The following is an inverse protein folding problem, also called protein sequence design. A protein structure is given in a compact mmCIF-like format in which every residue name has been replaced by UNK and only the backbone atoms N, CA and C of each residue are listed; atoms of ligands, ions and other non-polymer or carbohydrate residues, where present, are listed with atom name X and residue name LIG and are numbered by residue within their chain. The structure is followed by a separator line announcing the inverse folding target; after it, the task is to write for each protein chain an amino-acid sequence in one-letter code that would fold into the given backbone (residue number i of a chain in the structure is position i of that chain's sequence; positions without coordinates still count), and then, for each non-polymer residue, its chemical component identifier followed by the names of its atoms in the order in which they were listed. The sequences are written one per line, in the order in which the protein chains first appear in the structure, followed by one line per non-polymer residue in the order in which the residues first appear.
data_IF_676972057300
#
_entry.id   IF_676972057300
#
_cell.length_a   1.000
_cell.length_b   1.000
_cell.length_c   1.000
_cell.angle_alpha   90.00
_cell.angle_beta   90.00
_cell.angle_gamma   90.00
#
_symmetry.space_group_name_H-M   'P 1'
#
loop_
_entity.id
_entity.type
_entity.pdbx_description
1 polymer ?
#
# COMPACT_ATOMS: atom_id res chain seq x y z
N UNK A 1 12.06 -16.28 9.92
CA UNK A 1 12.05 -15.29 8.71
C UNK A 1 10.90 -14.39 9.35
N UNK A 2 10.74 -12.74 8.98
CA UNK A 2 10.09 -11.71 8.94
C UNK A 2 8.88 -11.99 8.15
N UNK A 3 7.97 -11.84 8.59
CA UNK A 3 6.70 -11.19 7.51
C UNK A 3 6.71 -10.55 6.62
N UNK A 4 6.63 -10.85 5.43
CA UNK A 4 6.83 -9.97 4.38
C UNK A 4 5.77 -8.72 4.66
N UNK A 5 5.53 -7.33 4.53
CA UNK A 5 4.66 -6.56 4.81
C UNK A 5 3.89 -5.87 3.92
N UNK A 6 4.38 -6.29 2.56
CA UNK A 6 3.49 -6.19 0.86
C UNK A 6 4.74 -6.91 0.39
N UNK A 7 3.95 -7.45 -0.71
CA UNK A 7 4.60 -7.67 -2.05
C UNK A 7 4.27 -7.29 -3.16
N UNK A 8 4.84 -6.75 -4.17
CA UNK A 8 4.31 -5.99 -5.31
C UNK A 8 4.76 -7.06 -6.86
N UNK A 9 4.01 -7.68 -6.73
CA UNK A 9 4.20 -8.43 -8.16
C UNK A 9 3.02 -8.19 -9.41
N UNK A 10 2.62 -7.15 -8.95
CA UNK A 10 1.85 -6.49 -10.43
C UNK A 10 2.11 -5.28 -10.86
N UNK A 11 3.08 -4.52 -10.38
CA UNK A 11 3.88 -3.38 -10.89
C UNK A 11 5.30 -4.13 -11.32
N UNK A 12 5.84 -5.15 -10.54
CA UNK A 12 7.17 -5.81 -10.52
C UNK A 12 7.25 -7.18 -11.70
N UNK A 13 7.61 -6.52 -12.68
CA UNK A 13 7.75 -7.98 -13.89
C UNK A 13 8.76 -8.97 -13.27
N UNK A 14 9.44 -9.14 -12.28
CA UNK A 14 10.68 -10.37 -12.35
C UNK A 14 9.54 -11.00 -11.64
N UNK A 15 8.49 -11.17 -10.82
CA UNK A 15 7.84 -12.39 -9.93
C UNK A 15 6.80 -12.99 -11.29
N UNK A 16 6.18 -12.46 -12.08
CA UNK A 16 5.26 -12.79 -13.32
C UNK A 16 6.35 -13.80 -14.77
N UNK A 17 7.78 -13.17 -14.88
CA UNK A 17 8.66 -13.78 -15.72
C UNK A 17 9.15 -15.32 -15.00
N UNK A 18 9.83 -14.84 -13.41
CA UNK A 18 10.00 -16.13 -13.19
C UNK A 18 9.29 -17.21 -12.96
N UNK A 19 7.97 -16.94 -12.94
CA UNK A 19 7.27 -18.25 -13.21
C UNK A 19 7.01 -18.68 -14.57
N UNK A 20 6.56 -17.81 -15.50
CA UNK A 20 6.28 -18.10 -16.83
C UNK A 20 7.35 -19.09 -17.30
N UNK A 21 8.73 -18.07 -17.47
CA UNK A 21 9.70 -18.18 -18.52
C UNK A 21 9.99 -19.46 -17.89
N UNK A 22 10.75 -19.56 -16.58
CA UNK A 22 11.44 -20.68 -16.29
C UNK A 22 10.28 -21.58 -15.58
N UNK A 23 9.08 -21.44 -15.60
CA UNK A 23 8.20 -22.89 -15.26
C UNK A 23 8.65 -23.43 -14.28
N UNK A 24 8.94 -22.33 -13.56
CA UNK A 24 9.34 -22.72 -11.37
C UNK A 24 8.05 -23.64 -11.00
N UNK A 25 8.28 -24.44 -9.99
CA UNK A 25 6.73 -25.25 -9.10
C UNK A 25 6.73 -23.78 -7.82
N UNK A 26 5.99 -24.22 -7.42
CA UNK A 26 5.20 -24.13 -5.97
C UNK A 26 6.20 -23.59 -5.31
N UNK A 27 6.99 -24.96 -4.90
CA UNK A 27 7.78 -24.63 -3.64
C UNK A 27 8.97 -24.11 -4.14
N UNK A 28 9.39 -23.92 -5.31
CA UNK A 28 11.00 -23.31 -5.95
C UNK A 28 10.46 -22.19 -5.65
N UNK A 29 9.38 -21.62 -6.45
CA UNK A 29 9.05 -20.10 -6.27
C UNK A 29 9.08 -19.29 -4.79
N UNK A 30 8.38 -20.43 -4.28
CA UNK A 30 8.36 -19.88 -2.67
C UNK A 30 9.56 -19.41 -1.91
N UNK A 31 10.81 -20.60 -2.11
CA UNK A 31 12.18 -20.66 -1.64
C UNK A 31 13.00 -19.27 -2.17
N UNK A 32 12.70 -19.18 -3.34
CA UNK A 32 13.28 -17.72 -3.96
C UNK A 32 12.70 -16.71 -3.79
N UNK A 33 11.68 -16.08 -3.36
CA UNK A 33 10.57 -15.49 -3.05
C UNK A 33 11.10 -15.14 -1.17
N UNK A 34 11.22 -16.24 -0.45
CA UNK A 34 12.09 -15.95 0.77
C UNK A 34 13.12 -16.00 0.69
N UNK A 35 13.88 -16.33 -0.20
CA UNK A 35 15.47 -15.82 0.02
C UNK A 35 15.68 -14.70 -0.36
N UNK A 36 15.09 -14.08 -1.50
CA UNK A 36 15.22 -12.61 -2.17
C UNK A 36 14.59 -11.37 -0.91
N UNK A 37 13.54 -12.29 0.06
CA UNK A 37 12.99 -11.52 1.01
C UNK A 37 14.24 -11.30 2.67
N UNK A 38 14.95 -12.72 2.85
CA UNK A 38 15.85 -12.11 3.44
C UNK A 38 16.68 -11.54 3.19
N UNK A 39 17.27 -10.99 1.99
CA UNK A 39 18.64 -10.71 1.75
C UNK A 39 18.16 -8.86 1.61
N UNK A 40 16.68 -8.74 1.02
CA UNK A 40 16.47 -7.47 1.23
C UNK A 40 16.61 -6.94 3.08
N UNK A 41 16.01 -8.08 3.89
CA UNK A 41 16.21 -7.60 5.32
C UNK A 41 17.41 -7.60 5.77
N UNK A 42 18.52 -8.46 5.51
CA UNK A 42 19.55 -8.35 5.70
C UNK A 42 20.30 -6.97 5.22
N UNK A 43 20.14 -6.46 4.23
CA UNK A 43 20.44 -5.02 3.88
C UNK A 43 19.88 -3.97 4.43
N UNK A 44 18.90 -4.22 4.63
CA UNK A 44 18.10 -3.30 5.38
C UNK A 44 18.82 -2.70 6.76
N UNK A 45 18.86 -4.19 7.31
CA UNK A 45 19.80 -4.23 8.48
C UNK A 45 21.53 -3.80 8.74
N UNK A 46 22.16 -4.26 7.49
CA UNK A 46 23.31 -3.64 7.45
C UNK A 46 23.56 -1.88 7.32
N UNK A 47 22.24 -1.35 6.60
CA UNK A 47 22.01 -0.04 6.51
C UNK A 47 21.67 0.66 7.66
N UNK A 48 21.49 0.06 9.33
CA UNK A 48 20.79 0.24 10.07
C UNK A 48 19.12 0.44 10.23
N UNK A 49 18.33 0.04 9.16
CA UNK A 49 16.78 -0.30 8.66
C UNK A 49 16.56 -1.12 9.37
N UNK A 50 15.20 -1.24 10.43
CA UNK A 50 14.80 -2.57 10.94
C UNK A 50 13.55 -3.05 10.08
N UNK A 51 13.52 -3.76 9.25
CA UNK A 51 12.34 -3.89 8.35
C UNK A 51 10.76 -3.95 9.09
N UNK A 52 10.74 -4.68 10.31
CA UNK A 52 9.75 -4.64 10.62
C UNK A 52 9.10 -3.32 11.24
N UNK A 53 9.73 -2.19 11.53
CA UNK A 53 9.38 -1.16 11.50
C UNK A 53 9.18 -0.19 10.37
N UNK A 54 9.19 -0.36 9.34
CA UNK A 54 8.81 -0.12 8.06
C UNK A 54 7.11 -0.32 7.84
N UNK A 55 6.79 -1.67 8.60
CA UNK A 55 5.01 -2.09 8.99
C UNK A 55 4.06 -0.94 8.25
N UNK A 56 4.25 0.11 8.95
CA UNK A 56 3.63 1.27 8.77
C UNK A 56 3.27 1.98 7.77
N UNK A 57 4.82 2.01 6.87
CA UNK A 57 4.62 2.79 5.74
C UNK A 57 4.28 1.85 4.27
N UNK A 58 4.08 0.43 4.43
CA UNK A 58 3.88 -0.95 3.92
C UNK A 58 2.41 -1.46 3.74
N UNK A 59 1.74 -1.51 4.76
CA UNK A 59 -0.06 -1.64 4.59
C UNK A 59 -0.35 -0.85 5.02
N UNK A 60 -1.77 -0.92 4.58
CA UNK A 60 -2.65 0.27 5.13
C UNK A 60 -3.01 0.37 6.82
N UNK A 61 -3.73 1.34 7.24
CA UNK A 61 -4.10 1.85 8.06
C UNK A 61 -5.40 1.60 8.77
N UNK A 62 -6.18 0.71 9.22
CA UNK A 62 -8.06 1.19 8.80
C UNK A 62 -8.29 2.64 9.52
N UNK A 63 -7.20 3.20 10.57
CA UNK A 63 -7.79 4.32 11.01
C UNK A 63 -7.05 5.33 10.66
N UNK A 64 -6.60 5.40 9.42
CA UNK A 64 -5.37 6.68 8.73
C UNK A 64 -6.00 6.96 7.05
N UNK A 65 -5.80 7.63 7.07
CA UNK A 65 -5.90 8.51 5.43
C UNK A 65 -4.70 7.99 4.40
N UNK A 66 -5.11 8.13 3.03
CA UNK A 66 -4.43 8.02 2.09
C UNK A 66 -4.81 9.51 1.52
N UNK A 67 -3.57 10.26 1.05
CA UNK A 67 -4.15 11.54 0.56
C UNK A 67 -2.85 11.89 -0.83
N UNK A 68 -3.46 11.83 -2.21
CA UNK A 68 -2.87 12.57 -3.10
C UNK A 68 -2.76 14.10 -3.06
N UNK A 69 -1.40 14.71 -3.00
CA UNK A 69 -1.45 16.20 -3.15
C UNK A 69 -0.82 16.40 -4.25
N UNK A 70 -1.64 17.61 -4.73
CA UNK A 70 -1.80 18.20 -6.27
C UNK A 70 -0.88 19.51 -6.15
N UNK A 71 0.08 19.67 -7.64
CA UNK A 71 0.63 20.88 -7.82
C UNK A 71 0.55 21.00 -9.34
N UNK A 72 -0.12 22.41 -10.00
CA UNK A 72 0.49 23.02 -10.61
C UNK A 72 1.58 23.03 -11.50
N UNK A 73 2.43 22.04 -11.92
CA UNK A 73 3.84 22.23 -12.51
C UNK A 73 4.24 23.95 -13.33
N UNK A 74 3.47 24.42 -14.06
CA UNK A 74 3.48 25.83 -14.58
C UNK A 74 3.68 26.98 -13.42
N UNK A 75 3.16 26.80 -12.06
CA UNK A 75 3.08 27.62 -11.11
C UNK A 75 4.43 27.40 -10.32
N UNK A 76 5.05 26.49 -10.73
CA UNK A 76 6.26 26.22 -9.89
C UNK A 76 7.24 27.53 -10.31
N UNK A 77 8.11 27.62 -9.41
CA UNK A 77 9.89 28.65 -9.58
C UNK A 77 10.71 27.62 -10.25
N UNK A 78 11.10 26.31 -10.35
CA UNK A 78 12.02 25.37 -10.55
C UNK A 78 11.03 24.98 -12.04
N UNK A 79 10.84 25.79 -13.25
CA UNK A 79 10.24 25.14 -14.63
C UNK A 79 10.76 23.91 -14.92
N UNK A 80 12.14 23.88 -14.68
CA UNK A 80 12.79 22.45 -15.31
C UNK A 80 12.94 21.40 -14.64
N UNK A 81 12.23 21.05 -13.29
CA UNK A 81 12.62 20.11 -12.13
C UNK A 81 11.42 20.47 -11.15
N UNK A 82 10.47 20.64 -11.31
CA UNK A 82 8.80 21.08 -10.40
C UNK A 82 8.39 20.28 -9.60
N UNK A 83 8.96 19.10 -9.72
CA UNK A 83 8.87 17.37 -8.77
C UNK A 83 10.06 18.01 -7.63
N UNK A 84 11.15 18.79 -7.97
CA UNK A 84 12.35 18.97 -6.77
C UNK A 84 11.59 19.54 -5.96
N UNK A 85 10.20 21.11 -6.52
CA UNK A 85 10.38 22.13 -5.66
C UNK A 85 8.84 21.00 -4.64
N UNK A 86 8.23 20.67 -5.57
CA UNK A 86 7.00 20.15 -4.86
C UNK A 86 7.50 19.14 -3.47
N UNK A 87 8.43 18.38 -3.83
CA UNK A 87 8.63 17.44 -2.93
C UNK A 87 9.57 17.89 -1.85
N UNK A 88 10.14 19.17 -2.22
CA UNK A 88 10.80 20.01 -0.86
C UNK A 88 9.96 20.39 -0.31
N UNK A 89 8.45 20.94 -0.77
CA UNK A 89 7.99 21.54 0.23
C UNK A 89 6.54 20.66 1.05
N UNK A 90 6.84 19.58 0.52
CA UNK A 90 6.23 18.32 0.97
C UNK A 90 6.75 17.33 2.09
N UNK A 91 8.25 17.65 2.14
CA UNK A 91 9.15 17.02 3.06
C UNK A 91 9.12 17.82 4.47
N UNK A 92 9.27 19.31 4.21
CA UNK A 92 9.28 20.38 5.16
C UNK A 92 7.37 20.23 5.82
N UNK A 93 6.46 19.49 5.21
CA UNK A 93 5.30 19.55 6.13
C UNK A 93 4.89 18.72 6.56
N UNK A 94 5.39 17.20 6.59
CA UNK A 94 5.71 16.05 7.23
C UNK A 94 6.09 15.84 8.54
N UNK A 95 5.75 15.58 9.25
CA UNK A 95 6.05 15.47 10.34
C UNK A 95 7.25 14.58 10.83
N UNK A 96 8.08 15.16 11.62
CA UNK A 96 9.56 14.99 11.88
C UNK A 96 9.61 13.40 12.07
N UNK A 97 8.96 12.57 12.54
CA UNK A 97 9.16 11.37 13.23
C UNK A 97 8.12 10.24 12.23
N UNK A 98 7.12 10.75 11.67
CA UNK A 98 6.24 9.37 11.12
C UNK A 98 6.81 8.84 9.65
N UNK A 99 6.25 7.84 9.88
CA UNK A 99 6.67 6.90 8.35
C UNK A 99 5.41 6.48 7.49
N UNK A 100 6.18 6.87 6.34
CA UNK A 100 4.94 6.97 5.40
C UNK A 100 5.37 6.22 3.59
N UNK A 101 5.04 5.15 3.16
CA UNK A 101 5.56 5.37 1.85
C UNK A 101 4.83 6.55 0.79
N UNK A 102 5.48 7.09 -0.15
CA UNK A 102 5.46 8.08 -0.56
C UNK A 102 5.30 8.06 -2.03
N UNK A 103 4.45 7.72 -2.75
CA UNK A 103 4.67 7.81 -4.68
C UNK A 103 4.58 9.09 -4.92
N UNK A 104 5.00 8.87 -6.39
CA UNK A 104 5.08 10.39 -7.11
C UNK A 104 4.75 9.98 -8.86
N UNK A 105 4.14 11.10 -9.65
CA UNK A 105 4.57 11.37 -10.84
C UNK A 105 4.17 12.37 -11.11
N UNK A 106 3.85 12.38 -12.74
CA UNK A 106 3.32 13.33 -12.92
C UNK A 106 2.09 13.10 -13.63
N UNK A 107 0.68 13.76 -13.97
CA UNK A 107 -0.49 13.68 -14.45
C UNK A 107 -0.26 14.51 -15.71
N UNK A 108 -0.22 13.97 -16.97
CA UNK A 108 -0.81 14.85 -17.62
C UNK A 108 -2.10 14.81 -18.65
N UNK A 109 -3.00 16.31 -18.56
CA UNK A 109 -4.18 15.41 -18.56
C UNK A 109 -4.99 16.77 -18.74
N UNK A 110 -4.64 18.23 -19.14
CA UNK A 110 -5.86 19.09 -19.59
C UNK A 110 -6.74 18.82 -20.61
N UNK A 111 -6.35 17.95 -21.76
CA UNK A 111 -6.74 17.77 -22.76
C UNK A 111 -7.52 16.24 -22.56
N UNK A 112 -7.42 15.57 -21.39
CA UNK A 112 -7.72 13.67 -20.81
C UNK A 112 -8.96 14.90 -19.95
N UNK A 113 -10.20 14.64 -20.65
CA UNK A 113 -11.34 14.81 -20.33
C UNK A 113 -11.82 13.77 -19.38
N UNK A 114 -11.43 12.77 -18.98
CA UNK A 114 -11.32 11.48 -18.24
C UNK A 114 -10.96 11.84 -16.84
N UNK A 115 -9.46 12.23 -16.65
CA UNK A 115 -8.98 13.09 -15.45
C UNK A 115 -9.86 14.31 -15.08
N UNK A 116 -10.34 15.13 -15.88
CA UNK A 116 -11.06 16.36 -15.31
C UNK A 116 -11.89 15.72 -14.29
N UNK A 117 -13.09 14.59 -15.70
CA UNK A 117 -14.46 14.13 -14.90
C UNK A 117 -13.90 13.39 -13.53
N UNK A 118 -13.22 12.68 -13.28
CA UNK A 118 -12.86 11.60 -12.54
C UNK A 118 -12.45 12.63 -10.97
N UNK A 119 -11.18 13.68 -11.04
CA UNK A 119 -10.90 14.46 -10.40
C UNK A 119 -11.34 15.58 -9.65
N UNK A 120 -11.70 16.55 -10.90
CA UNK A 120 -11.77 17.86 -10.59
C UNK A 120 -13.11 18.27 -9.24
N UNK A 121 -14.21 17.09 -9.25
CA UNK A 121 -14.99 17.21 -8.67
C UNK A 121 -15.02 16.92 -7.02
N UNK A 122 -13.91 15.91 -6.49
CA UNK A 122 -13.45 15.37 -5.53
C UNK A 122 -11.81 16.04 -5.09
N UNK A 123 -11.48 16.40 -5.81
CA UNK A 123 -10.28 17.45 -5.25
C UNK A 123 -10.90 18.46 -4.02
N UNK A 124 -10.57 18.66 -2.64
CA UNK A 124 -10.19 19.40 -1.73
C UNK A 124 -9.42 20.69 -2.40
N UNK A 125 -10.45 21.94 -3.04
CA UNK A 125 -9.45 23.34 -3.17
C UNK A 125 -9.93 24.37 -2.23
N UNK A 126 -9.23 24.92 -1.52
CA UNK A 126 -9.69 25.97 -1.20
C UNK A 126 -9.65 27.54 -2.52
N UNK A 127 -9.58 26.92 -3.56
CA UNK A 127 -10.27 27.95 -4.96
C UNK A 127 -11.06 27.94 -5.40
N UNK A 128 -12.10 28.98 -5.25
CA UNK A 128 -13.50 29.03 -5.75
C UNK A 128 -13.83 28.59 -7.36
N UNK A 129 -12.97 28.72 -7.86
CA UNK A 129 -12.98 28.50 -9.10
C UNK A 129 -11.92 27.65 -9.88
N UNK A 130 -11.76 26.85 -9.09
CA UNK A 130 -10.75 25.13 -8.65
C UNK A 130 -10.91 24.14 -10.03
N UNK A 131 -10.14 24.72 -11.22
CA UNK A 131 -9.84 23.61 -11.90
C UNK A 131 -8.86 22.62 -12.23
N UNK A 132 -8.92 21.45 -12.43
CA UNK A 132 -7.55 20.46 -12.50
C UNK A 132 -6.51 21.40 -13.53
N UNK A 133 -5.40 21.09 -12.87
CA UNK A 133 -4.44 21.89 -14.17
C UNK A 133 -3.82 21.19 -15.15
N UNK A 134 -3.21 21.00 -16.40
CA UNK A 134 -2.71 20.68 -17.75
C UNK A 134 -2.08 19.83 -17.37
N UNK A 135 -1.22 20.16 -16.51
CA UNK A 135 0.00 19.41 -15.76
C UNK A 135 0.36 19.55 -14.30
N UNK A 136 0.62 18.43 -13.60
CA UNK A 136 -0.02 18.24 -12.27
C UNK A 136 1.20 17.17 -11.53
N UNK A 137 2.08 17.73 -11.14
CA UNK A 137 2.80 16.67 -10.59
C UNK A 137 1.97 16.11 -9.10
N UNK A 138 1.92 15.02 -8.36
CA UNK A 138 1.31 14.34 -7.61
C UNK A 138 2.51 13.82 -6.66
N UNK A 139 1.76 13.81 -5.43
CA UNK A 139 2.97 13.19 -4.45
C UNK A 139 1.59 12.60 -3.20
N UNK A 140 1.47 11.45 -3.56
CA UNK A 140 0.61 10.42 -2.59
C UNK A 140 1.00 10.12 -1.61
N UNK A 141 0.82 10.14 -0.25
CA UNK A 141 1.30 9.49 1.02
C UNK A 141 0.29 8.74 1.49
N UNK A 142 0.41 7.70 2.08
CA UNK A 142 -0.19 6.83 2.80
C UNK A 142 -0.47 7.10 4.13
N UNK A 143 -1.33 6.40 5.34
CA UNK A 143 -1.07 6.56 6.14
C UNK A 143 -1.11 7.58 7.20
N UNK A 144 -1.76 8.52 6.71
CA UNK A 144 -1.75 10.23 7.96
C UNK A 144 -3.09 10.19 8.63
N UNK A 145 -2.66 11.12 9.91
CA UNK A 145 -4.01 10.59 10.80
C UNK A 145 -4.83 12.66 9.98
N UNK A 146 -6.03 12.49 10.29
CA UNK A 146 -6.80 13.27 9.97
C UNK A 146 -6.20 15.00 9.82
N UNK A 147 -5.49 14.94 11.00
CA UNK A 147 -4.82 16.40 11.72
C UNK A 147 -3.76 16.43 11.18
N UNK A 148 -2.73 15.57 10.86
CA UNK A 148 -2.05 15.57 9.82
C UNK A 148 -1.77 16.07 8.48
N UNK A 149 -3.10 15.48 7.79
CA UNK A 149 -3.70 16.06 6.23
C UNK A 149 -3.93 17.51 6.41
N UNK A 150 -4.46 17.98 7.66
CA UNK A 150 -4.75 19.51 7.64
C UNK A 150 -3.72 20.07 7.81
N UNK A 151 -2.58 19.65 8.43
CA UNK A 151 -1.36 20.49 8.58
C UNK A 151 -0.78 20.41 7.56
N UNK A 152 -0.67 19.33 6.83
CA UNK A 152 -0.14 19.49 5.26
C UNK A 152 -0.52 20.42 4.59
N UNK A 153 -2.05 20.24 4.39
CA UNK A 153 -2.80 21.12 3.35
C UNK A 153 -2.27 22.79 3.88
N UNK A 154 -2.41 23.24 4.99
CA UNK A 154 -2.53 24.86 5.55
C UNK A 154 -0.97 25.13 5.14
N UNK A 155 0.52 23.84 5.47
CA UNK A 155 1.63 24.69 4.96
C UNK A 155 2.05 24.31 3.35
N UNK A 156 1.28 23.74 3.02
CA UNK A 156 1.28 23.81 1.01
C UNK A 156 0.63 24.50 0.88
N UNK A 157 -0.51 25.35 1.17
CA UNK A 157 -1.44 26.50 0.52
C UNK A 157 -0.19 27.92 0.32
N UNK A 158 0.85 27.60 1.23
CA UNK A 158 1.82 29.17 1.03
C UNK A 158 2.63 28.85 -0.19
N UNK A 159 3.15 27.58 -1.03
CA UNK A 159 3.48 27.62 -2.19
C UNK A 159 2.13 27.64 -3.35
N UNK A 160 2.43 28.92 -4.18
CA UNK A 160 2.07 28.77 -5.53
C UNK A 160 1.47 27.68 -6.27
N UNK A 161 2.52 26.79 -6.74
CA UNK A 161 2.24 25.58 -7.05
C UNK A 161 1.13 24.39 -6.45
N UNK A 162 1.12 24.66 -5.41
CA UNK A 162 -0.24 23.64 -4.78
C UNK A 162 -1.32 24.54 -4.77
N UNK A 163 -2.38 23.28 -5.36
CA UNK A 163 -3.63 23.19 -6.12
C UNK A 163 -4.56 22.78 -5.31
N UNK A 164 -4.37 21.59 -4.40
CA UNK A 164 -5.31 21.00 -3.25
C UNK A 164 -4.81 19.74 -3.06
N UNK A 165 -5.29 18.75 -2.47
CA UNK A 165 -5.51 17.59 -2.16
C UNK A 165 -6.62 16.49 -2.44
N UNK A 166 -6.33 15.51 -3.03
CA UNK A 166 -7.33 14.57 -3.22
C UNK A 166 -7.56 13.39 -1.74
N UNK A 167 -8.94 12.94 -1.18
CA UNK A 167 -8.99 11.77 -0.24
C UNK A 167 -8.90 10.94 -1.03
N UNK A 168 -8.22 9.70 -0.94
CA UNK A 168 -7.92 8.50 -1.13
C UNK A 168 -7.78 7.49 -0.60
N UNK A 169 -8.36 7.78 0.88
CA UNK A 169 -8.87 6.58 2.12
C UNK A 169 -9.53 5.58 1.52
N UNK A 170 -10.44 5.47 0.71
CA UNK A 170 -11.72 4.62 0.78
C UNK A 170 -11.56 4.20 -1.10
N UNK A 171 -12.02 3.28 -1.35
CA UNK A 171 -12.34 2.62 -2.60
C UNK A 171 -13.10 4.17 -3.72
N UNK A 172 -12.10 4.36 -4.66
CA UNK A 172 -13.10 5.12 -5.87
C UNK A 172 -12.21 5.05 -7.02
N UNK A 173 -12.88 5.38 -8.28
CA UNK A 173 -12.72 5.68 -9.40
C UNK A 173 -11.49 6.69 -9.54
N UNK A 174 -11.84 7.76 -8.82
CA UNK A 174 -10.13 8.67 -8.74
C UNK A 174 -8.92 8.40 -7.76
N UNK A 175 -9.11 7.47 -6.61
CA UNK A 175 -8.08 6.69 -6.51
C UNK A 175 -7.77 5.74 -7.15
N UNK A 176 -8.37 5.11 -8.21
CA UNK A 176 -7.40 3.81 -9.20
C UNK A 176 -7.21 5.22 -10.06
N UNK A 177 -7.67 5.57 -11.03
CA UNK A 177 -6.62 6.82 -12.11
C UNK A 177 -5.58 7.26 -11.68
N UNK A 178 -5.90 7.66 -9.80
CA UNK A 178 -4.22 8.23 -9.92
C UNK A 178 -3.40 7.53 -9.54
N UNK A 179 -3.56 6.24 -8.74
CA UNK A 179 -2.57 5.48 -8.27
C UNK A 179 -2.15 4.57 -9.63
N UNK A 180 -2.61 4.53 -10.92
CA UNK A 180 -2.44 4.12 -12.03
C UNK A 180 -0.57 4.92 -12.65
N UNK A 181 -1.04 5.63 -12.47
CA UNK A 181 0.02 7.20 -12.84
C UNK A 181 0.83 7.33 -11.89
N UNK A 182 0.90 6.61 -10.88
CA UNK A 182 2.03 7.08 -9.55
C UNK A 182 3.30 5.99 -9.74
N UNK A 183 4.48 6.20 -9.00
CA UNK A 183 5.50 5.21 -9.09
C UNK A 183 5.91 4.78 -7.54
N UNK A 184 6.10 3.83 -6.73
CA UNK A 184 7.03 4.26 -5.44
C UNK A 184 8.09 4.84 -5.59
N UNK A 185 7.83 6.34 -4.28
CA UNK A 185 8.88 7.37 -4.80
C UNK A 185 9.65 7.06 -4.02
N UNK A 186 9.70 7.14 -2.68
CA UNK A 186 10.45 6.60 -1.22
C UNK A 186 9.47 6.51 -0.55
N UNK A 187 10.38 5.74 0.67
CA UNK A 187 9.84 5.61 2.06
C UNK A 187 10.63 6.50 2.84
N UNK A 188 9.59 8.15 3.46
CA UNK A 188 9.84 8.28 4.88
C UNK A 188 9.40 7.26 6.03
N UNK A 189 10.94 7.35 7.11
CA UNK A 189 10.50 6.30 8.06
C UNK A 189 11.33 7.50 9.20
N UNK A 190 11.10 8.47 10.10
CA UNK A 190 11.31 9.48 10.66
C UNK A 190 12.18 10.31 9.63
N UNK A 191 13.49 10.61 10.09
CA UNK A 191 14.38 11.69 9.72
C UNK A 191 15.55 10.68 8.77
N UNK A 192 14.98 9.62 8.28
CA UNK A 192 15.35 8.73 7.01
C UNK A 192 14.57 8.88 6.17
N UNK A 193 15.25 8.71 4.59
CA UNK A 193 14.58 8.64 3.46
C UNK A 193 15.27 6.91 2.62
N UNK A 194 14.90 6.10 2.63
CA UNK A 194 14.78 4.89 1.96
C UNK A 194 14.29 5.28 0.40
N UNK A 195 14.87 5.09 -0.65
CA UNK A 195 14.86 5.02 -1.93
C UNK A 195 15.04 3.79 -2.91
N UNK A 196 14.73 3.63 -3.88
CA UNK A 196 15.58 2.42 -5.23
C UNK A 196 16.91 2.65 -5.84
N UNK A 197 17.90 2.20 -6.51
CA UNK A 197 19.06 2.58 -6.60
C UNK A 197 18.96 1.15 -7.94
N UNK A 198 19.53 1.39 -8.79
CA UNK A 198 19.83 0.49 -10.08
C UNK A 198 20.46 -0.81 -9.37
N UNK A 199 19.88 -1.39 -10.06
CA UNK A 199 20.76 -2.62 -9.73
C UNK A 199 22.12 -3.32 -10.09
N UNK A 200 22.88 -2.70 -11.22
CA UNK A 200 24.26 -2.67 -11.27
C UNK A 200 25.01 -2.18 -9.88
N UNK A 201 24.28 -1.30 -9.21
CA UNK A 201 25.46 -0.68 -8.39
C UNK A 201 25.30 -1.51 -6.54
N UNK A 202 26.79 -1.43 -6.07
CA UNK A 202 26.14 -2.57 -4.85
C UNK A 202 25.27 -1.63 -3.52
N UNK A 203 24.99 -2.35 -3.00
CA UNK A 203 23.91 -2.18 -2.31
C UNK A 203 24.96 -1.86 -0.51
N UNK A 204 26.26 -1.82 -0.84
CA UNK A 204 27.48 -1.16 0.41
C UNK A 204 27.35 0.45 0.54
N UNK A 205 26.64 0.89 -0.39
CA UNK A 205 26.65 2.12 -0.99
C UNK A 205 25.13 2.84 -0.80
N UNK A 206 24.75 4.39 -0.72
CA UNK A 206 23.87 4.54 -0.77
C UNK A 206 23.77 5.88 -1.89
N UNK A 207 22.57 5.80 -2.85
CA UNK A 207 22.45 6.47 -4.37
C UNK A 207 21.63 7.37 -4.75
N UNK A 208 21.48 8.77 -4.00
CA UNK A 208 20.71 9.92 -4.38
C UNK A 208 20.03 9.61 -6.43
N UNK A 209 19.02 8.64 -6.31
CA UNK A 209 18.72 9.14 -7.79
C UNK A 209 17.59 10.37 -7.99
N UNK A 210 17.21 10.91 -7.20
CA UNK A 210 16.31 12.27 -7.33
C UNK A 210 17.34 13.30 -7.88
N UNK A 211 16.48 14.54 -7.97
CA UNK A 211 17.13 15.84 -8.26
C UNK A 211 17.33 16.29 -6.89
N UNK A 212 16.68 15.50 -6.49
CA UNK A 212 16.13 16.40 -4.47
C UNK A 212 17.07 15.95 -3.74
N UNK A 213 18.12 16.61 -3.34
CA UNK A 213 19.09 16.42 -1.79
C UNK A 213 17.87 16.53 -0.52
N UNK A 214 17.98 15.39 -0.08
CA UNK A 214 17.31 15.05 0.95
C UNK A 214 18.46 15.70 2.14
N UNK A 215 19.59 15.24 1.68
CA UNK A 215 20.59 15.45 3.27
C UNK A 215 20.61 17.31 3.79
N UNK A 216 20.15 17.48 2.16
CA UNK A 216 20.52 19.41 2.69
C UNK A 216 19.06 19.84 3.64
N UNK A 217 17.98 19.12 3.52
CA UNK A 217 17.00 19.24 4.27
C UNK A 217 16.68 18.59 5.56
N UNK A 218 18.35 17.76 5.88
CA UNK A 218 18.18 17.09 7.30
C UNK A 218 17.67 16.09 7.43
N UNK A 219 17.60 15.47 6.40
CA UNK A 219 17.05 13.42 6.17
C UNK A 219 18.68 12.72 6.06
N UNK A 220 18.73 11.64 6.54
CA UNK A 220 19.66 10.83 6.34
C UNK A 220 18.88 9.72 4.70
N UNK A 221 19.78 10.15 4.13
CA UNK A 221 19.67 8.80 2.78
C UNK A 221 20.21 7.57 3.26
N UNK A 222 19.08 6.39 2.94
CA UNK A 222 19.65 5.40 2.73
C UNK A 222 19.09 4.38 1.14
N UNK A 223 19.99 4.23 0.55
CA UNK A 223 18.94 3.38 -1.14
C UNK A 223 19.55 1.69 -0.59
N UNK A 224 18.53 1.16 -1.44
CA UNK A 224 18.42 -0.53 -1.71
C UNK A 224 18.06 -0.47 -3.00
N UNK A 225 19.16 -1.84 -3.84
CA UNK A 225 18.91 -1.81 -4.88
C UNK A 225 17.04 -2.33 -5.21
N UNK A 226 16.93 -1.55 -6.87
CA UNK A 226 15.54 -1.55 -7.04
C UNK A 226 14.51 -2.94 -7.14
N UNK A 227 15.71 -4.05 -7.64
CA UNK A 227 14.82 -5.39 -7.15
C UNK A 227 14.09 -5.54 -5.94
N UNK A 228 14.85 -5.24 -4.79
CA UNK A 228 14.26 -5.59 -3.29
C UNK A 228 12.85 -4.33 -3.30
N UNK A 229 13.83 -3.42 -3.45
CA UNK A 229 12.93 -1.59 -3.08
C UNK A 229 11.24 -2.32 -3.79
N UNK A 230 11.29 -2.02 -5.42
CA UNK A 230 10.29 -2.43 -6.25
C UNK A 230 9.49 -4.11 -5.43
N UNK A 231 10.15 -4.86 -5.05
CA UNK A 231 9.31 -6.18 -4.67
C UNK A 231 8.58 -5.78 -3.11
N UNK A 232 9.51 -5.35 -2.41
CA UNK A 232 8.95 -5.86 -0.71
C UNK A 232 9.00 -3.89 -0.05
N UNK A 233 8.89 -3.25 -0.68
CA UNK A 233 9.41 -1.86 -0.09
C UNK A 233 8.53 -0.99 -1.13
N UNK A 234 7.43 -1.63 -1.56
CA UNK A 234 6.51 -0.61 -2.34
C UNK A 234 5.27 -0.91 -2.14
N UNK A 235 4.57 0.30 -1.59
CA UNK A 235 3.19 0.44 -1.48
C UNK A 235 2.42 0.07 -2.34
N UNK A 236 1.03 -0.77 -2.28
CA UNK A 236 0.21 -1.17 -3.32
C UNK A 236 -1.17 -0.16 -3.20
N UNK A 237 -1.69 1.37 -3.50
CA UNK A 237 -2.93 1.84 -3.07
C UNK A 237 -3.92 0.99 -3.57
N UNK A 238 -5.05 0.36 -3.04
CA UNK A 238 -5.76 -0.14 -3.77
C UNK A 238 -6.52 0.47 -4.63
N UNK A 239 -6.84 -0.64 -5.96
CA UNK A 239 -7.14 -0.12 -6.99
C UNK A 239 -8.65 -1.22 -7.74
N UNK A 240 -9.51 -0.89 -8.60
CA UNK A 240 -9.85 -1.50 -9.15
C UNK A 240 -9.21 -2.05 -10.49
N UNK A 241 -9.71 -3.95 -9.73
CA UNK A 241 -9.02 -4.28 -11.05
C UNK A 241 -9.75 -4.74 -12.20
N UNK A 242 -9.25 -4.31 -13.19
CA UNK A 242 -9.78 -3.99 -14.88
C UNK A 242 -9.20 -5.54 -15.49
N UNK A 243 -9.01 -6.36 -15.04
CA UNK A 243 -9.17 -7.94 -15.56
C UNK A 243 -9.35 -9.11 -14.73
N UNK A 244 -9.31 -10.37 -15.49
CA UNK A 244 -9.67 -11.55 -14.62
C UNK A 244 -8.21 -12.31 -13.86
N UNK A 245 -7.33 -11.72 -14.83
CA UNK A 245 -6.07 -12.65 -14.38
C UNK A 245 -5.37 -12.26 -13.14
N UNK A 246 -5.31 -12.60 -11.86
CA UNK A 246 -5.05 -12.40 -10.59
C UNK A 246 -3.63 -12.89 -10.13
N UNK A 247 -2.67 -12.16 -10.76
CA UNK A 247 -1.09 -12.84 -11.02
C UNK A 247 -0.78 -12.19 -9.87
N UNK A 248 -1.33 -11.00 -9.24
CA UNK A 248 -0.20 -10.64 -7.98
C UNK A 248 -1.54 -11.28 -6.72
N UNK A 249 -2.38 -11.76 -6.57
CA UNK A 249 -2.84 -12.94 -5.56
C UNK A 249 -2.16 -13.90 -5.71
N UNK A 250 -2.20 -14.56 -6.81
CA UNK A 250 -1.31 -16.02 -7.07
C UNK A 250 0.26 -15.97 -6.05
N UNK A 251 0.89 -14.78 -6.86
CA UNK A 251 2.46 -14.85 -6.73
C UNK A 251 2.29 -14.23 -4.91
N UNK A 252 1.36 -13.57 -4.02
CA UNK A 252 1.24 -13.02 -2.86
C UNK A 252 0.92 -14.20 -1.98
N UNK A 253 0.16 -15.37 -2.66
CA UNK A 253 -0.36 -16.92 -2.05
C UNK A 253 1.08 -17.68 -2.40
N UNK A 254 2.10 -17.40 -3.44
CA UNK A 254 3.39 -18.12 -3.44
C UNK A 254 4.56 -18.04 -2.67
N UNK A 255 4.54 -16.25 -2.26
CA UNK A 255 5.51 -15.99 -1.33
C UNK A 255 5.17 -16.41 0.48
N UNK A 256 4.08 -17.29 0.56
CA UNK A 256 3.73 -18.11 1.97
C UNK A 256 3.68 -18.87 2.18
N UNK A 257 3.62 -19.84 0.99
CA UNK A 257 3.06 -21.24 0.50
C UNK A 257 3.49 -21.95 0.00
N UNK A 258 4.27 -23.21 -0.04
CA UNK A 258 4.78 -24.05 -1.01
C UNK A 258 3.80 -25.05 -2.05
N UNK A 259 2.56 -24.77 -1.20
CA UNK A 259 1.83 -25.14 -2.18
C UNK A 259 0.59 -24.74 -2.20
N UNK A 260 0.52 -24.45 -3.61
CA UNK A 260 -0.79 -22.90 -3.71
C UNK A 260 -1.99 -23.72 -4.73
N UNK A 261 -3.19 -23.42 -3.93
CA UNK A 261 -4.21 -23.46 -4.90
C UNK A 261 -4.93 -22.29 -5.30
N UNK A 262 -5.45 -21.66 -6.22
CA UNK A 262 -6.55 -20.35 -6.18
C UNK A 262 -7.11 -19.96 -5.54
N UNK A 263 -7.08 -18.83 -4.78
CA UNK A 263 -8.59 -18.33 -4.06
C UNK A 263 -9.54 -18.08 -4.11
N UNK A 264 -9.82 -18.37 -5.46
CA UNK A 264 -11.47 -18.42 -5.96
C UNK A 264 -11.96 -19.48 -5.84
N UNK A 265 -11.33 -20.69 -5.16
CA UNK A 265 -11.86 -22.34 -4.97
C UNK A 265 -11.66 -22.49 -3.54
N UNK A 266 -11.52 -21.22 -2.66
CA UNK A 266 -11.46 -21.39 -1.06
C UNK A 266 -12.64 -20.92 -0.58
N UNK A 267 -13.60 -21.37 0.80
CA UNK A 267 -14.50 -20.99 1.05
C UNK A 267 -13.40 -19.89 2.77
N UNK A 268 -14.56 -19.31 3.16
CA UNK A 268 -14.32 -18.78 4.46
C UNK A 268 -14.88 -19.11 5.54
N UNK A 269 -14.20 -19.74 6.68
CA UNK A 269 -14.47 -20.53 7.78
C UNK A 269 -14.31 -20.16 9.44
N UNK A 270 -15.45 -20.11 9.97
CA UNK A 270 -15.33 -19.07 11.17
C UNK A 270 -15.44 -20.18 12.08
N UNK A 271 -14.95 -20.69 13.30
CA UNK A 271 -15.19 -21.35 14.13
C UNK A 271 -16.26 -20.89 15.52
N UNK A 272 -17.37 -21.96 15.69
CA UNK A 272 -18.47 -21.57 15.87
C UNK A 272 -17.89 -21.19 17.64
N UNK A 273 -17.29 -20.99 17.89
CA UNK A 273 -16.50 -20.66 19.35
C UNK A 273 -16.07 -19.76 19.05
N UNK A 274 -15.54 -19.28 18.26
CA UNK A 274 -14.83 -17.90 17.71
C UNK A 274 -16.26 -16.91 17.44
N UNK A 275 -16.34 -17.41 16.85
CA UNK A 275 -18.05 -16.41 16.24
C UNK A 275 -18.99 -16.06 17.44
N UNK A 276 -19.18 -17.13 18.19
CA UNK A 276 -20.32 -16.72 19.35
C UNK A 276 -19.68 -16.35 20.83
N UNK A 277 -18.15 -16.27 21.24
CA UNK A 277 -17.23 -16.25 22.34
C UNK A 277 -16.56 -15.05 22.01
N UNK A 278 -15.86 -14.62 20.98
CA UNK A 278 -15.30 -13.71 20.22
C UNK A 278 -15.74 -12.80 19.94
N UNK A 279 -16.28 -12.98 18.29
CA UNK A 279 -16.85 -11.75 17.74
C UNK A 279 -17.74 -11.26 18.29
N UNK A 280 -19.10 -11.86 18.55
CA UNK A 280 -19.84 -11.51 19.33
C UNK A 280 -20.00 -10.90 20.73
N UNK A 281 -18.70 -10.94 21.26
CA UNK A 281 -18.44 -10.36 22.38
C UNK A 281 -17.30 -9.61 22.78
N UNK A 282 -16.20 -9.78 22.37
CA UNK A 282 -14.90 -8.76 22.24
C UNK A 282 -14.95 -8.08 21.40
N UNK A 283 -15.14 -8.67 20.41
CA UNK A 283 -15.39 -7.43 19.36
C UNK A 283 -16.55 -6.81 18.75
N UNK A 284 -17.82 -7.08 19.45
CA UNK A 284 -18.87 -7.09 18.90
C UNK A 284 -19.37 -5.18 18.19
N UNK A 285 -18.23 -4.45 19.26
CA UNK A 285 -18.47 -3.15 19.08
C UNK A 285 -17.78 -2.44 17.68
N UNK A 286 -16.29 -3.53 17.51
CA UNK A 286 -16.10 -3.44 16.09
C UNK A 286 -17.46 -3.68 14.67
N UNK A 287 -17.57 -4.90 14.99
CA UNK A 287 -18.55 -5.19 14.02
C UNK A 287 -19.84 -4.48 13.84
N UNK A 288 -20.16 -3.98 15.27
CA UNK A 288 -21.12 -2.65 14.74
C UNK A 288 -20.97 -1.55 14.16
N UNK A 289 -19.91 -1.20 14.57
CA UNK A 289 -19.27 -0.10 13.15
C UNK A 289 -19.13 -0.10 11.99
N UNK A 290 -18.82 -1.53 11.61
CA UNK A 290 -18.98 -1.93 10.24
C UNK A 290 -20.18 -2.50 9.72
N UNK A 291 -21.20 -2.67 10.54
CA UNK A 291 -22.35 -2.71 10.42
C UNK A 291 -22.64 -4.35 9.89
N UNK A 292 -21.28 -5.06 10.76
CA UNK A 292 -21.75 -6.43 10.67
C UNK A 292 -21.98 -7.65 12.04
N UNK A 293 -22.63 -6.76 13.03
CA UNK A 293 -22.63 -7.43 14.19
C UNK A 293 -24.28 -8.26 14.45
N UNK A 294 -25.25 -8.08 13.11
CA UNK A 294 -26.23 -8.91 12.92
C UNK A 294 -26.65 -9.82 11.41
N UNK A 295 -25.01 -9.89 11.33
CA UNK A 295 -25.01 -11.25 10.26
C UNK A 295 -24.49 -12.34 11.08
N UNK A 296 -25.63 -13.32 10.60
CA UNK A 296 -25.12 -14.99 11.03
C UNK A 296 -23.70 -15.28 10.28
N UNK A 297 -22.86 -15.94 10.89
CA UNK A 297 -22.17 -16.65 10.78
C UNK A 297 -21.74 -16.78 9.55
N UNK A 298 -22.70 -17.40 8.59
CA UNK A 298 -22.42 -17.37 6.93
C UNK A 298 -22.12 -16.01 6.02
N UNK A 299 -23.31 -15.57 6.96
CA UNK A 299 -23.43 -14.03 6.16
C UNK A 299 -22.27 -13.31 6.49
N UNK A 300 -21.68 -13.39 7.48
CA UNK A 300 -20.07 -12.95 7.94
C UNK A 300 -18.78 -13.17 6.66
N UNK A 301 -18.82 -14.52 6.64
CA UNK A 301 -18.13 -15.81 5.71
C UNK A 301 -18.58 -15.15 4.26
N UNK A 302 -19.44 -15.29 3.55
CA UNK A 302 -19.84 -14.99 2.30
C UNK A 302 -19.49 -13.30 2.23
N UNK A 303 -19.67 -12.48 3.11
CA UNK A 303 -18.96 -10.74 3.29
C UNK A 303 -17.61 -10.67 2.92
N UNK A 304 -16.90 -11.54 3.99
CA UNK A 304 -15.50 -11.74 3.77
C UNK A 304 -15.15 -12.15 2.17
N UNK A 305 -15.46 -13.12 1.77
CA UNK A 305 -15.68 -13.80 0.43
C UNK A 305 -15.45 -13.16 -0.52
N UNK A 306 -16.31 -12.46 -0.61
CA UNK A 306 -16.90 -11.36 -1.93
C UNK A 306 -15.54 -10.30 -2.10
N UNK A 307 -15.31 -9.82 -1.15
CA UNK A 307 -14.45 -8.57 -1.04
C UNK A 307 -12.84 -9.08 -1.06
N UNK A 308 -12.70 -10.58 -0.76
CA UNK A 308 -11.13 -11.02 -0.88
C UNK A 308 -10.81 -10.55 -2.30
N UNK A 309 -11.47 -10.77 -2.89
CA UNK A 309 -10.78 -11.10 -4.47
C UNK A 309 -10.61 -9.67 -5.39
N UNK A 310 -10.82 -8.23 -4.18
CA UNK A 310 -11.03 -7.09 -4.81
C UNK A 310 -9.48 -6.32 -4.42
N UNK A 311 -8.78 -7.19 -2.91
CA UNK A 311 -8.07 -6.43 -2.43
C UNK A 311 -6.51 -7.05 -2.18
N UNK A 312 -5.64 -5.92 -2.24
CA UNK A 312 -3.96 -6.85 -1.64
C UNK A 312 -4.22 -7.72 -0.63
N UNK A 313 -3.09 -8.62 -1.16
CA UNK A 313 -2.60 -9.34 0.56
C UNK A 313 -1.72 -8.59 1.33
N UNK A 314 -2.10 -8.11 2.56
CA UNK A 314 -0.55 -8.06 3.08
C UNK A 314 -0.01 -8.59 4.68
N UNK A 315 0.80 -8.47 5.07
CA UNK A 315 1.67 -9.06 6.01
C UNK A 315 1.66 -10.46 5.72
N UNK A 316 2.10 -11.11 4.99
CA UNK A 316 2.72 -12.38 4.49
C UNK A 316 3.38 -12.82 5.53
N UNK A 317 2.59 -14.23 6.00
CA UNK A 317 3.59 -14.78 7.02
C UNK A 317 3.16 -16.40 7.00
N UNK A 318 4.70 -17.16 6.60
CA UNK A 318 4.82 -18.26 6.87
C UNK A 318 5.84 -19.07 8.15
N UNK A 319 4.93 -19.59 9.25
CA UNK A 319 5.87 -19.82 10.56
C UNK A 319 6.22 -21.47 10.11
N UNK A 320 7.24 -22.13 9.98
CA UNK A 320 6.98 -23.70 10.28
C UNK A 320 8.11 -23.80 11.09
N UNK A 321 7.44 -24.39 12.42
CA UNK A 321 8.19 -24.45 13.71
C UNK A 321 7.65 -25.85 13.91
N UNK A 322 8.53 -27.02 14.56
CA UNK A 322 7.94 -28.44 14.93
C UNK A 322 6.99 -28.32 15.56
N UNK A 323 6.45 -27.47 16.42
CA UNK A 323 4.87 -27.75 16.93
C UNK A 323 3.93 -26.89 16.29
N UNK A 324 4.44 -25.93 15.39
CA UNK A 324 3.03 -25.07 14.90
C UNK A 324 3.47 -24.47 13.06
N UNK A 325 2.78 -25.08 12.58
CA UNK A 325 3.14 -24.29 11.03
C UNK A 325 1.68 -23.56 10.97
N UNK A 326 1.78 -22.42 10.36
CA UNK A 326 0.87 -21.08 9.73
C UNK A 326 1.40 -20.62 8.53
N UNK A 327 0.00 -20.62 7.83
CA UNK A 327 0.71 -19.70 7.23
C UNK A 327 -0.27 -18.34 6.63
N UNK A 328 -0.51 -17.43 6.88
CA UNK A 328 -1.58 -16.21 7.30
C UNK A 328 -1.11 -14.89 6.77
N UNK A 329 -2.43 -13.94 6.11
CA UNK A 329 -2.25 -12.78 5.25
C UNK A 329 -3.35 -12.25 6.38
N UNK A 330 -3.30 -10.64 6.02
CA UNK A 330 -4.59 -9.58 6.45
C UNK A 330 -4.62 -9.34 5.00
N UNK A 331 -6.08 -8.78 5.35
CA UNK A 331 -6.38 -7.89 4.07
C UNK A 331 -7.42 -7.17 4.65
N UNK A 332 -7.41 -5.50 4.17
CA UNK A 332 -7.99 -4.78 4.34
C UNK A 332 -9.58 -4.44 3.64
N UNK A 333 -10.92 -4.59 4.28
CA UNK A 333 -12.16 -4.67 4.16
C UNK A 333 -12.87 -2.96 4.33
N UNK A 334 -13.63 -2.82 3.09
CA UNK A 334 -14.73 -1.62 3.89
C UNK A 334 -15.89 -2.21 3.64
N UNK A 335 -16.42 -1.52 4.36
CA UNK A 335 -17.52 -2.17 4.39
C UNK A 335 -18.93 -0.74 4.74
N UNK A 336 -19.89 -0.62 3.91
CA UNK A 336 -20.88 0.52 4.13
C UNK A 336 -21.15 0.77 5.30
N UNK A 337 -21.81 2.15 5.19
CA UNK A 337 -22.20 2.91 6.57
C UNK A 337 -23.37 3.46 6.38
N UNK A 338 -24.34 3.38 6.88
CA UNK A 338 -25.28 4.73 6.76
C UNK A 338 -25.34 5.95 6.61
N UNK A 339 -25.47 7.05 5.81
CA UNK A 339 -24.97 8.21 5.66
C UNK A 339 -23.88 8.63 6.74
N UNK A 340 -22.53 7.78 5.89
CA UNK A 340 -21.01 7.91 6.21
C UNK A 340 -20.27 7.14 5.02
N UNK A 341 -18.78 7.59 5.51
CA UNK A 341 -17.73 7.16 4.89
C UNK A 341 -17.77 5.31 5.11
N UNK A 342 -17.87 4.50 4.39
CA UNK A 342 -16.95 3.00 4.74
C UNK A 342 -16.09 2.60 5.73
N UNK A 343 -16.91 2.17 6.74
CA UNK A 343 -15.73 1.59 7.59
C UNK A 343 -14.45 0.13 7.61
N UNK A 344 -13.51 0.68 7.68
CA UNK A 344 -12.42 -0.25 7.36
C UNK A 344 -11.83 -1.30 7.97
N UNK A 345 -11.65 -2.39 8.02
CA UNK A 345 -11.86 -3.26 8.66
C UNK A 345 -10.21 -4.48 8.61
N UNK A 346 -9.24 -4.63 9.37
CA UNK A 346 -8.23 -5.41 9.12
C UNK A 346 -9.10 -6.74 9.34
N UNK A 347 -8.69 -7.87 8.42
CA UNK A 347 -8.97 -9.23 8.36
C UNK A 347 -7.59 -10.00 8.29
N UNK A 348 -7.84 -11.05 9.68
CA UNK A 348 -6.41 -11.72 9.09
C UNK A 348 -6.93 -13.17 8.84
N UNK A 349 -6.73 -13.72 7.88
CA UNK A 349 -7.02 -15.47 7.46
C UNK A 349 -5.25 -16.05 7.47
N UNK A 350 -6.00 -17.46 8.31
CA UNK A 350 -4.82 -18.67 7.84
C UNK A 350 -5.58 -19.24 6.69
N UNK A 351 -4.25 -19.31 5.66
CA UNK A 351 -4.54 -20.06 4.24
C UNK A 351 -4.32 -21.32 4.64
N UNK A 352 -5.07 -22.51 4.66
CA UNK A 352 -4.81 -23.70 4.23
C UNK A 352 -5.38 -24.20 2.95
N UNK A 353 -3.82 -24.68 2.61
CA UNK A 353 -4.01 -24.62 1.00
C UNK A 353 -4.80 -26.22 0.51
N UNK A 354 -4.15 -27.18 1.16
CA UNK A 354 -4.81 -28.74 1.23
C UNK A 354 -6.73 -28.45 1.06
N UNK A 355 -6.89 -28.03 2.24
CA UNK A 355 -8.03 -27.95 3.02
C UNK A 355 -9.19 -26.59 1.99
N UNK A 356 -8.41 -26.00 1.37
CA UNK A 356 -8.98 -24.65 0.56
C UNK A 356 -9.92 -24.10 1.23
N UNK A 357 -9.36 -24.35 2.56
CA UNK A 357 -10.13 -23.25 3.95
C UNK A 357 -9.41 -21.88 4.13
N UNK A 358 -10.01 -20.58 4.07
CA UNK A 358 -9.43 -19.39 4.43
C UNK A 358 -9.82 -19.19 6.11
N UNK A 359 -9.33 -19.91 7.22
CA UNK A 359 -10.13 -19.57 8.41
C UNK A 359 -9.51 -18.57 8.86
N UNK A 360 -11.04 -17.50 9.74
CA UNK A 360 -10.77 -16.33 10.07
C UNK A 360 -9.46 -16.58 11.77
N UNK A 361 -8.75 -15.76 11.26
CA UNK A 361 -7.72 -15.69 12.95
C UNK A 361 -8.24 -14.19 13.06
N UNK A 362 -8.44 -13.30 12.66
CA UNK A 362 -9.10 -12.40 14.00
C UNK A 362 -9.63 -11.59 12.89
N UNK A 363 -10.57 -10.26 12.82
CA UNK A 363 -10.87 -8.94 13.06
C UNK A 363 -10.71 -7.65 13.36
N UNK A 364 -9.50 -6.93 13.03
CA UNK A 364 -9.23 -5.69 13.96
C UNK A 364 -9.30 -4.00 13.42
#
# INVERSE_FOLDING_TARGET
MPSIHTLNARDNGLLPVMREYFSLSDARTFTEIQGLHGECVDILQMKGINYASLRTALTPQPTKHEVAFLFDTHRCTRNFAPGVECTEALFRALGAKTTHSILGGELFGSSDTLARTLLSPVVVSTKTSFRLPNTCFVLYVNNLSEGAVAAIDFKLQQLPAYVGYLRCTYFSAAKTFISLKLMNYVIKHGDTVIMGHEDDRPNTQDYNLHQHDYVKQGFRLRSIQLIYFGTFLSYKPERLLLDITDDDLEIAVRAMSSVTAPLAEFTVFIEDAKFEKYLQTTKLGKLQKAGLAELTKTELEAAILSKLRMNYLYNLEWVSQPTHQLTKFNILLEFPRFGGHPERVVVALEYRSVERILRLLTIT
#
